data_IF_671816280530
#
_entry.id   IF_671816280530
#
_cell.length_a   1.000
_cell.length_b   1.000
_cell.length_c   1.000
_cell.angle_alpha   90.00
_cell.angle_beta   90.00
_cell.angle_gamma   90.00
#
_symmetry.space_group_name_H-M   'P 1'
#
loop_
_entity.id
_entity.type
_entity.pdbx_description
1 polymer ?
#
# COMPACT_ATOMS: atom_id res chain seq x y z
N UNK A 1 -8.52 9.14 12.39
CA UNK A 1 -9.88 8.68 13.22
C UNK A 1 -9.70 7.37 12.88
N UNK A 2 -9.63 6.38 14.18
CA UNK A 2 -9.62 4.97 14.35
C UNK A 2 -11.36 4.85 14.48
N UNK A 3 -11.22 3.89 13.43
CA UNK A 3 -12.74 3.20 12.97
C UNK A 3 -12.83 2.31 14.02
N UNK A 4 -14.05 3.12 15.24
CA UNK A 4 -14.63 2.10 16.80
C UNK A 4 -15.53 1.23 15.94
N UNK A 5 -15.29 0.08 15.34
CA UNK A 5 -15.98 -0.61 15.42
C UNK A 5 -16.32 -1.73 16.39
N UNK A 6 -17.85 -2.32 16.82
CA UNK A 6 -18.11 -3.10 18.01
C UNK A 6 -16.65 -3.82 18.08
N UNK A 7 -16.27 -4.55 16.70
CA UNK A 7 -15.67 -5.93 17.07
C UNK A 7 -14.18 -5.24 18.42
N UNK A 8 -13.87 -4.15 17.49
CA UNK A 8 -12.33 -3.72 18.43
C UNK A 8 -12.76 -3.27 19.75
N UNK A 9 -13.74 -2.67 20.09
CA UNK A 9 -14.13 -1.96 21.32
C UNK A 9 -14.11 -3.66 22.20
N UNK A 10 -14.58 -4.60 21.69
CA UNK A 10 -14.56 -6.04 22.34
C UNK A 10 -13.01 -6.84 22.31
N UNK A 11 -12.60 -6.32 21.26
CA UNK A 11 -10.92 -6.91 21.85
C UNK A 11 -10.01 -6.04 22.55
N UNK A 12 -10.36 -4.64 22.66
CA UNK A 12 -9.62 -3.96 23.85
C UNK A 12 -10.56 -4.59 25.19
N UNK A 13 -11.41 -4.56 25.21
CA UNK A 13 -12.60 -4.61 26.53
C UNK A 13 -11.38 -6.12 27.21
N UNK A 14 -11.81 -6.98 26.19
CA UNK A 14 -10.91 -8.59 26.54
C UNK A 14 -9.32 -8.31 26.88
N UNK A 15 -8.63 -7.73 26.45
CA UNK A 15 -7.27 -7.17 26.43
C UNK A 15 -6.87 -6.46 28.10
N UNK A 16 -7.11 -5.26 27.63
CA UNK A 16 -8.01 -4.83 29.49
C UNK A 16 -8.27 -5.99 30.33
N UNK A 17 -9.14 -6.46 30.53
CA UNK A 17 -9.20 -7.50 31.20
C UNK A 17 -8.08 -8.60 31.85
N UNK A 18 -7.96 -8.94 30.70
CA UNK A 18 -6.52 -9.99 30.85
C UNK A 18 -5.40 -9.16 31.46
N UNK A 19 -5.19 -7.84 31.39
CA UNK A 19 -4.08 -7.21 32.04
C UNK A 19 -4.91 -6.88 33.21
N UNK A 20 -5.54 -6.60 33.42
CA UNK A 20 -6.34 -6.54 34.98
C UNK A 20 -6.74 -7.90 35.99
N UNK A 21 -5.86 -9.18 35.28
CA UNK A 21 -5.63 -10.19 35.54
C UNK A 21 -6.81 -11.24 35.48
N UNK A 22 -7.99 -10.53 34.98
CA UNK A 22 -9.34 -11.79 35.14
C UNK A 22 -9.02 -12.64 33.95
N UNK A 23 -9.83 -13.96 34.87
CA UNK A 23 -9.89 -15.16 33.84
C UNK A 23 -10.71 -14.96 32.90
N UNK A 24 -10.62 -16.01 31.64
CA UNK A 24 -11.71 -16.26 30.59
C UNK A 24 -12.77 -16.41 31.03
N UNK A 25 -12.88 -17.15 32.00
CA UNK A 25 -14.71 -17.52 32.70
C UNK A 25 -15.22 -15.84 32.71
N UNK A 26 -14.50 -15.39 33.44
CA UNK A 26 -14.77 -14.06 33.97
C UNK A 26 -15.40 -13.17 33.19
N UNK A 27 -14.26 -12.99 31.91
CA UNK A 27 -14.66 -11.88 30.88
C UNK A 27 -15.71 -12.24 30.14
N UNK A 28 -15.96 -13.56 29.86
CA UNK A 28 -17.12 -14.26 28.90
C UNK A 28 -18.57 -14.02 29.98
N UNK A 29 -18.60 -13.89 31.44
CA UNK A 29 -19.70 -14.07 32.49
C UNK A 29 -20.21 -12.63 32.61
N UNK A 30 -19.12 -11.59 32.11
CA UNK A 30 -19.55 -9.99 32.69
C UNK A 30 -19.70 -9.24 31.73
N UNK A 31 -18.84 -9.85 30.45
CA UNK A 31 -19.55 -9.17 29.10
C UNK A 31 -20.10 -9.56 27.81
N UNK A 32 -20.39 -10.98 28.59
CA UNK A 32 -21.53 -11.65 27.81
C UNK A 32 -21.34 -12.16 26.21
N UNK A 33 -19.61 -12.10 25.99
CA UNK A 33 -19.48 -12.50 24.51
C UNK A 33 -19.20 -13.69 24.44
N UNK A 34 -19.35 -14.23 23.20
CA UNK A 34 -18.90 -15.37 22.45
C UNK A 34 -17.69 -16.23 23.22
N UNK A 35 -17.73 -17.03 23.59
CA UNK A 35 -16.29 -17.97 24.43
C UNK A 35 -15.76 -18.03 23.22
N UNK A 36 -15.80 -18.55 21.99
CA UNK A 36 -14.70 -18.88 20.80
C UNK A 36 -13.73 -17.60 20.36
N UNK A 37 -14.57 -16.22 20.57
CA UNK A 37 -13.95 -14.67 20.57
C UNK A 37 -13.14 -14.88 22.00
N UNK A 38 -13.83 -14.81 23.01
CA UNK A 38 -12.66 -14.55 23.75
C UNK A 38 -11.42 -15.54 23.85
N UNK A 39 -11.71 -17.14 23.99
CA UNK A 39 -10.66 -17.81 23.86
C UNK A 39 -9.56 -17.47 22.77
N UNK A 40 -9.98 -17.01 21.34
CA UNK A 40 -9.12 -16.72 20.21
C UNK A 40 -8.28 -15.55 20.43
N UNK A 41 -9.02 -14.90 21.29
CA UNK A 41 -8.04 -13.39 22.25
C UNK A 41 -6.98 -13.62 22.87
N UNK A 42 -7.62 -14.33 23.57
CA UNK A 42 -6.78 -14.70 24.93
C UNK A 42 -5.36 -15.54 24.29
N UNK A 43 -5.59 -16.33 23.21
CA UNK A 43 -4.36 -17.23 22.76
C UNK A 43 -3.53 -16.24 22.08
N UNK A 44 -3.95 -15.27 20.87
CA UNK A 44 -3.16 -14.40 20.02
C UNK A 44 -2.48 -13.08 21.34
N UNK A 45 -3.09 -13.24 22.51
CA UNK A 45 -2.46 -11.86 23.56
C UNK A 45 -1.17 -12.76 23.99
N UNK A 46 -1.15 -14.04 24.41
CA UNK A 46 -0.11 -14.77 24.88
C UNK A 46 0.66 -14.70 24.21
N UNK A 47 0.65 -15.00 22.37
CA UNK A 47 1.73 -16.09 22.02
C UNK A 47 2.17 -14.39 21.56
N UNK A 48 1.56 -13.07 21.73
CA UNK A 48 1.98 -12.10 20.85
C UNK A 48 3.10 -11.29 22.39
N UNK A 49 2.56 -11.14 23.31
CA UNK A 49 3.49 -11.19 24.93
C UNK A 49 4.82 -12.26 25.11
N UNK A 50 4.71 -13.19 24.31
CA UNK A 50 5.93 -13.79 24.13
C UNK A 50 6.75 -13.48 22.98
N UNK A 51 6.31 -13.00 21.92
CA UNK A 51 7.53 -12.36 21.01
C UNK A 51 8.46 -11.17 20.45
N UNK A 52 8.06 -10.32 22.05
CA UNK A 52 9.10 -9.31 22.35
C UNK A 52 8.30 -8.06 21.72
N UNK A 53 8.03 -7.78 20.32
CA UNK A 53 7.36 -7.04 19.57
C UNK A 53 5.48 -6.92 20.30
N UNK A 54 5.71 -5.86 21.49
CA UNK A 54 5.18 -5.38 22.26
C UNK A 54 3.99 -4.63 21.36
N UNK A 55 3.45 -5.08 20.54
CA UNK A 55 1.64 -4.39 19.97
C UNK A 55 0.56 -4.65 20.83
N UNK A 56 0.52 -4.38 21.50
CA UNK A 56 -0.70 -3.83 22.88
C UNK A 56 -1.98 -4.93 21.85
N UNK A 57 -2.10 -4.66 20.28
CA UNK A 57 -3.28 -4.78 19.81
C UNK A 57 -2.85 -6.04 18.52
N UNK A 58 -2.94 -7.19 18.63
CA UNK A 58 -2.83 -8.12 17.87
C UNK A 58 -2.98 -7.47 16.29
N UNK A 59 -2.54 -7.36 15.13
CA UNK A 59 -3.13 -6.63 14.30
C UNK A 59 -3.99 -7.77 13.60
N UNK A 60 -5.31 -7.31 12.74
CA UNK A 60 -6.26 -8.21 11.94
C UNK A 60 -5.38 -9.12 10.98
N UNK A 61 -6.02 -10.19 11.04
CA UNK A 61 -5.09 -11.08 9.83
C UNK A 61 -5.86 -10.32 8.33
N UNK A 62 -4.57 -9.81 7.61
CA UNK A 62 -4.93 -9.23 6.48
C UNK A 62 -5.35 -10.27 5.12
N UNK A 63 -6.39 -10.12 4.93
CA UNK A 63 -6.97 -10.72 3.98
C UNK A 63 -6.48 -10.86 2.34
N UNK A 64 -5.56 -10.43 2.29
CA UNK A 64 -5.00 -10.43 1.01
C UNK A 64 -5.19 -11.57 -0.15
N UNK A 65 -5.98 -11.32 -0.94
CA UNK A 65 -5.85 -11.99 -2.25
C UNK A 65 -5.33 -11.80 -3.03
N UNK A 66 -4.50 -13.25 -4.08
CA UNK A 66 -3.15 -12.52 -4.79
C UNK A 66 -3.98 -12.13 -6.17
N UNK A 67 -3.13 -11.10 -6.82
CA UNK A 67 -3.92 -10.37 -7.73
C UNK A 67 -3.10 -10.78 -8.80
N UNK A 68 -4.15 -11.97 -9.38
CA UNK A 68 -4.07 -12.49 -10.61
C UNK A 68 -3.15 -11.61 -12.11
N UNK A 69 -4.12 -10.56 -12.30
CA UNK A 69 -3.44 -9.75 -13.46
C UNK A 69 -2.57 -8.77 -13.05
N UNK A 70 -2.25 -8.52 -12.01
CA UNK A 70 -1.23 -7.56 -11.65
C UNK A 70 0.01 -8.21 -10.82
N UNK A 71 0.44 -9.31 -11.49
CA UNK A 71 1.80 -10.21 -11.58
C UNK A 71 3.09 -9.11 -11.23
N UNK A 72 4.22 -9.05 -10.33
CA UNK A 72 5.38 -8.38 -10.66
C UNK A 72 5.82 -8.10 -11.99
N UNK A 73 6.31 -9.81 -12.73
CA UNK A 73 6.34 -9.58 -14.06
C UNK A 73 5.53 -8.77 -15.37
N UNK A 74 4.42 -8.77 -15.17
CA UNK A 74 3.60 -7.32 -16.05
C UNK A 74 3.40 -6.24 -15.50
N UNK A 75 3.57 -5.90 -14.55
CA UNK A 75 4.38 -4.74 -14.11
C UNK A 75 6.08 -3.94 -14.05
N UNK A 76 6.69 -4.89 -14.22
CA UNK A 76 8.19 -4.69 -15.30
C UNK A 76 8.20 -4.08 -16.13
N UNK A 77 7.65 -5.28 -17.23
CA UNK A 77 7.11 -5.29 -18.68
C UNK A 77 6.79 -3.54 -18.78
N UNK A 78 5.63 -3.25 -18.36
CA UNK A 78 4.88 -2.15 -18.41
C UNK A 78 5.56 -0.90 -17.80
N UNK A 79 6.07 -0.76 -16.93
CA UNK A 79 7.29 0.20 -16.58
C UNK A 79 8.51 0.10 -17.83
N UNK A 80 9.08 -0.91 -18.24
CA UNK A 80 10.01 -1.10 -19.71
C UNK A 80 9.21 0.10 -20.61
N UNK A 81 8.17 -0.69 -21.25
CA UNK A 81 7.52 0.14 -21.77
C UNK A 81 7.37 1.61 -21.94
N UNK A 82 6.80 2.02 -20.78
CA UNK A 82 6.76 3.58 -20.33
C UNK A 82 7.80 4.61 -20.42
N UNK A 83 9.20 3.52 -19.97
CA UNK A 83 10.35 4.80 -20.16
C UNK A 83 10.62 4.72 -21.16
N UNK A 84 10.39 3.35 -21.87
CA UNK A 84 10.88 3.74 -24.05
C UNK A 84 10.50 5.11 -24.47
N UNK A 85 8.88 5.00 -24.34
CA UNK A 85 8.31 5.93 -24.75
C UNK A 85 7.06 6.31 -23.78
N UNK A 86 7.67 7.55 -22.80
CA UNK A 86 6.30 7.92 -21.84
C UNK A 86 4.78 8.45 -22.74
N UNK A 87 4.97 8.61 -23.96
CA UNK A 87 3.76 8.98 -24.69
C UNK A 87 2.86 8.13 -25.32
N UNK A 88 3.40 6.98 -25.41
CA UNK A 88 1.87 5.94 -25.44
C UNK A 88 0.78 5.89 -24.83
N UNK A 89 -0.31 5.73 -25.46
CA UNK A 89 -1.52 5.56 -24.45
C UNK A 89 -1.27 4.58 -23.44
N UNK A 90 -1.80 4.59 -22.60
CA UNK A 90 -2.39 3.12 -21.98
C UNK A 90 -3.38 2.14 -22.54
N UNK A 91 -4.07 2.34 -22.83
CA UNK A 91 -4.84 1.76 -24.18
C UNK A 91 -4.11 0.83 -25.29
N UNK A 92 -2.97 1.80 -25.86
CA UNK A 92 -2.12 0.65 -26.63
C UNK A 92 -1.12 -0.33 -25.75
N UNK A 93 -1.08 0.17 -24.63
CA UNK A 93 0.25 -0.93 -24.09
C UNK A 93 -1.03 -2.27 -23.76
N UNK A 94 -2.23 -1.71 -22.95
CA UNK A 94 -2.72 -3.11 -22.84
C UNK A 94 -2.63 -4.20 -23.41
N UNK A 95 -2.90 -4.19 -25.04
CA UNK A 95 -2.58 -5.07 -25.92
C UNK A 95 -1.91 -6.46 -25.91
N UNK A 96 -0.28 -5.48 -25.51
CA UNK A 96 0.82 -5.66 -25.83
C UNK A 96 1.04 -6.32 -24.33
N UNK A 97 0.59 -6.26 -23.60
CA UNK A 97 0.73 -6.82 -22.22
C UNK A 97 -0.42 -7.83 -21.70
N UNK A 98 -0.92 -7.91 -23.25
CA UNK A 98 -2.04 -8.97 -22.43
C UNK A 98 -3.02 -8.51 -21.18
N UNK A 99 -3.51 -7.02 -21.13
CA UNK A 99 -3.82 -7.04 -20.00
C UNK A 99 -5.21 -5.82 -20.40
N UNK A 100 -6.22 -5.75 -19.59
CA UNK A 100 -7.35 -5.27 -19.89
C UNK A 100 -6.81 -3.67 -19.84
N UNK A 101 -7.32 -2.46 -20.44
CA UNK A 101 -6.96 -1.14 -20.34
C UNK A 101 -7.00 -0.60 -18.99
N UNK A 102 -7.97 -1.26 -17.97
CA UNK A 102 -8.65 -0.79 -16.82
C UNK A 102 -7.16 -1.25 -15.59
N UNK A 103 -6.75 -2.69 -15.94
CA UNK A 103 -5.61 -3.23 -15.10
C UNK A 103 -4.29 -2.18 -15.27
N UNK A 104 -3.88 -1.93 -16.78
CA UNK A 104 -3.25 -0.92 -17.28
C UNK A 104 -3.15 0.23 -16.60
N UNK A 105 -4.01 1.08 -16.35
CA UNK A 105 -4.31 2.26 -15.33
C UNK A 105 -3.76 1.75 -14.11
N UNK A 106 -4.24 0.84 -13.55
CA UNK A 106 -4.30 0.77 -11.96
C UNK A 106 -2.25 0.13 -11.99
N UNK A 107 -1.58 -0.29 -12.66
CA UNK A 107 -0.43 -0.87 -12.75
C UNK A 107 0.40 1.12 -12.93
N UNK A 108 -0.36 1.77 -13.93
CA UNK A 108 0.41 2.95 -14.04
C UNK A 108 -0.14 4.06 -12.53
N UNK A 109 -0.72 3.61 -11.94
CA UNK A 109 -1.06 4.00 -10.63
C UNK A 109 0.07 3.49 -9.55
N UNK A 110 -0.01 2.49 -9.55
CA UNK A 110 0.94 1.56 -8.58
C UNK A 110 2.32 1.80 -8.89
N UNK A 111 2.64 2.05 -10.37
CA UNK A 111 3.93 2.96 -10.86
C UNK A 111 3.99 4.13 -10.76
N UNK A 112 3.20 5.13 -10.09
CA UNK A 112 3.21 7.06 -9.87
C UNK A 112 3.35 7.37 -11.14
N UNK A 113 3.00 6.58 -11.90
CA UNK A 113 2.90 7.54 -13.70
C UNK A 113 1.70 8.55 -13.66
N UNK A 114 2.43 9.56 -13.79
CA UNK A 114 0.98 10.64 -13.83
C UNK A 114 1.32 11.04 -15.51
N UNK A 115 0.40 11.12 -16.53
CA UNK A 115 0.19 11.46 -18.05
C UNK A 115 0.41 13.52 -17.05
N UNK A 116 1.81 13.68 -17.78
CA UNK A 116 1.83 15.22 -17.92
C UNK A 116 1.00 15.63 -19.26
N UNK A 117 0.69 16.50 -18.54
CA UNK A 117 -0.22 17.88 -19.68
C UNK A 117 1.03 17.99 -20.91
N UNK A 118 1.05 18.38 -22.00
CA UNK A 118 1.67 18.48 -22.91
C UNK A 118 2.79 20.25 -22.48
N UNK A 119 4.06 20.26 -21.63
CA UNK A 119 4.27 21.88 -21.56
C UNK A 119 4.84 21.95 -22.83
N UNK A 120 4.29 23.18 -23.81
CA UNK A 120 4.89 23.55 -24.72
C UNK A 120 6.33 24.39 -23.98
N UNK A 121 7.45 23.65 -25.10
CA UNK A 121 8.36 24.06 -24.69
C UNK A 121 9.63 24.75 -25.83
N UNK A 122 10.51 25.62 -25.74
CA UNK A 122 10.93 26.18 -26.93
C UNK A 122 11.95 25.11 -27.43
N UNK A 123 11.59 24.91 -28.45
CA UNK A 123 12.80 23.98 -29.29
C UNK A 123 14.24 24.91 -29.11
N UNK A 124 15.08 24.20 -28.76
CA UNK A 124 16.51 24.43 -29.17
C UNK A 124 17.20 23.85 -29.63
N UNK A 125 17.92 24.34 -30.88
CA UNK A 125 19.06 23.68 -31.45
C UNK A 125 20.10 23.84 -30.67
N UNK A 126 21.11 22.75 -31.31
CA UNK A 126 22.23 22.62 -30.33
C UNK A 126 23.73 23.68 -29.78
N UNK A 127 23.60 24.26 -30.89
CA UNK A 127 24.61 25.62 -30.75
C UNK A 127 23.66 26.47 -29.57
N UNK A 128 21.99 27.04 -29.74
CA UNK A 128 22.02 27.34 -28.66
C UNK A 128 21.75 26.93 -26.81
N UNK A 129 21.51 25.17 -26.96
CA UNK A 129 22.03 24.33 -26.16
C UNK A 129 23.25 24.85 -25.03
N UNK A 130 24.51 24.65 -25.69
CA UNK A 130 26.35 24.92 -25.39
C UNK A 130 26.11 26.49 -25.07
N UNK A 131 25.20 27.40 -26.34
CA UNK A 131 25.63 29.08 -25.44
C UNK A 131 24.65 29.30 -24.00
N UNK A 132 23.56 28.57 -23.92
CA UNK A 132 23.30 28.38 -22.72
C UNK A 132 23.37 27.71 -21.43
N UNK A 133 24.46 26.48 -21.62
CA UNK A 133 25.01 25.39 -20.79
C UNK A 133 26.35 26.36 -20.51
N UNK A 134 26.64 27.43 -21.38
CA UNK A 134 28.20 27.89 -21.12
C UNK A 134 27.53 29.45 -19.99
N UNK A 135 26.69 30.10 -19.94
CA UNK A 135 26.20 30.87 -19.45
C UNK A 135 25.93 30.72 -18.26
N UNK A 136 24.86 29.78 -18.10
CA UNK A 136 24.67 29.35 -16.43
C UNK A 136 26.22 28.87 -15.80
N UNK A 137 26.84 28.26 -16.67
CA UNK A 137 27.85 27.68 -16.24
C UNK A 137 29.08 28.83 -15.15
N UNK A 138 28.94 30.24 -16.30
CA UNK A 138 29.94 31.04 -16.09
C UNK A 138 28.65 32.49 -14.69
N UNK A 139 27.56 31.67 -14.59
CA UNK A 139 26.73 32.75 -13.55
C UNK A 139 26.73 32.17 -12.20
N UNK A 140 26.78 30.65 -12.40
CA UNK A 140 27.43 29.89 -11.03
C UNK A 140 28.72 29.49 -10.25
N UNK A 141 29.10 30.40 -10.76
CA UNK A 141 31.15 30.66 -10.53
C UNK A 141 30.99 32.33 -9.89
#
# INVERSE_FOLDING_TARGET
>A
MLRTSAEYNRRDAIIESIRAGRSPTEIIRFFRYPISTVYDIVSKYNASEESRESSSNPARKTHSRERRSRTPAVVEKAQALISEDPVQSLRKLAPVLGVSERTMRRIAEDLRYKSYTIKLRQMLYEATRTKRLARCNLLLS
#
